data_IF_694617155752
#
_entry.id   IF_694617155752
#
_cell.length_a   1.000
_cell.length_b   1.000
_cell.length_c   1.000
_cell.angle_alpha   90.00
_cell.angle_beta   90.00
_cell.angle_gamma   90.00
#
_symmetry.space_group_name_H-M   'P 1'
#
loop_
_entity.id
_entity.type
_entity.pdbx_description
1 polymer ?
#
# COMPACT_ATOMS: atom_id res chain seq x y z
N UNK A 1 21.38 -1.93 2.34
CA UNK A 1 19.76 -2.35 2.32
C UNK A 1 20.08 -1.74 0.29
N UNK A 2 19.11 -2.46 -0.36
CA UNK A 2 18.84 -2.54 -1.82
C UNK A 2 18.13 -1.56 -2.35
N UNK A 3 18.56 -0.91 -3.15
CA UNK A 3 18.00 0.35 -3.85
C UNK A 3 16.69 -0.05 -3.82
N UNK A 4 15.42 1.16 -3.57
CA UNK A 4 13.79 0.37 -4.05
C UNK A 4 13.60 1.40 -5.08
N UNK A 5 14.13 2.97 -5.63
CA UNK A 5 13.96 3.72 -6.80
C UNK A 5 14.97 3.47 -7.31
N UNK A 6 14.59 3.25 -8.58
CA UNK A 6 15.59 3.24 -9.83
C UNK A 6 15.78 4.16 -10.55
N UNK A 7 14.91 5.01 -10.77
CA UNK A 7 15.19 6.08 -11.87
C UNK A 7 15.03 7.06 -11.19
N UNK A 8 15.24 7.30 -10.01
CA UNK A 8 15.61 8.91 -8.99
C UNK A 8 17.24 9.61 -9.41
N UNK A 9 16.95 10.02 -10.70
CA UNK A 9 17.69 11.40 -11.52
C UNK A 9 17.53 12.64 -11.27
N UNK A 10 18.38 13.56 -12.53
CA UNK A 10 17.84 14.73 -11.92
C UNK A 10 16.96 15.27 -12.11
N UNK A 11 16.44 14.64 -13.38
CA UNK A 11 15.06 15.00 -14.25
C UNK A 11 14.06 14.88 -13.15
N UNK A 12 14.02 13.36 -12.16
CA UNK A 12 13.13 13.53 -11.27
C UNK A 12 12.68 14.16 -10.32
N UNK A 13 13.64 14.50 -10.14
CA UNK A 13 14.17 15.12 -8.37
C UNK A 13 14.13 16.86 -8.78
N UNK A 14 14.29 17.55 -10.33
CA UNK A 14 13.91 18.67 -10.67
C UNK A 14 12.02 18.72 -10.90
N UNK A 15 11.35 17.66 -10.95
CA UNK A 15 9.98 17.87 -11.09
C UNK A 15 9.39 18.05 -9.60
N UNK A 16 10.48 17.34 -8.81
CA UNK A 16 9.73 16.88 -7.32
C UNK A 16 9.53 18.34 -6.42
N UNK A 17 7.89 18.02 -5.86
CA UNK A 17 7.14 19.12 -5.42
C UNK A 17 6.65 20.11 -6.23
N UNK A 18 6.78 19.84 -7.88
CA UNK A 18 6.10 21.08 -8.99
C UNK A 18 5.44 20.30 -9.36
N UNK A 19 5.28 19.06 -10.55
CA UNK A 19 5.21 17.72 -11.21
C UNK A 19 4.87 16.42 -10.74
N UNK A 20 4.11 16.11 -11.61
CA UNK A 20 4.08 14.48 -11.30
C UNK A 20 5.32 13.62 -11.65
N UNK A 21 5.71 13.29 -10.26
CA UNK A 21 6.90 12.47 -10.90
C UNK A 21 6.66 10.50 -10.67
N UNK A 22 7.06 9.96 -11.91
CA UNK A 22 6.83 8.53 -12.01
C UNK A 22 8.35 8.07 -11.52
N UNK A 23 8.04 7.33 -10.83
CA UNK A 23 9.79 6.13 -10.18
C UNK A 23 8.99 4.55 -10.26
N UNK A 24 9.60 4.40 -10.99
CA UNK A 24 10.46 2.91 -11.05
C UNK A 24 11.02 2.20 -10.00
N UNK A 25 10.48 1.45 -9.09
CA UNK A 25 10.46 0.95 -7.84
C UNK A 25 10.43 -0.84 -8.15
N UNK A 26 11.57 -1.68 -7.08
CA UNK A 26 12.21 -2.89 -7.04
C UNK A 26 10.75 -3.58 -5.81
N UNK A 27 10.08 -2.48 -5.12
CA UNK A 27 8.70 -3.47 -4.52
C UNK A 27 8.37 -4.87 -4.82
N UNK A 28 7.92 -5.31 -6.17
CA UNK A 28 7.34 -6.10 -6.76
C UNK A 28 8.52 -7.55 -6.47
N UNK A 29 9.94 -7.26 -5.70
CA UNK A 29 11.06 -8.10 -6.22
C UNK A 29 11.15 -8.79 -4.54
N UNK A 30 9.95 -7.76 -3.90
CA UNK A 30 10.32 -8.47 -2.18
C UNK A 30 9.54 -8.93 -1.96
N UNK A 31 9.40 -10.37 -1.08
CA UNK A 31 8.43 -11.27 -0.47
C UNK A 31 7.33 -10.46 0.44
N UNK A 32 7.27 -9.63 0.63
CA UNK A 32 6.51 -8.68 1.75
C UNK A 32 5.23 -8.77 1.10
N UNK A 33 4.95 -8.70 -0.34
CA UNK A 33 3.77 -8.29 -1.03
C UNK A 33 3.42 -10.27 -1.59
N UNK A 34 3.78 -11.53 -1.14
CA UNK A 34 3.41 -12.67 -1.19
C UNK A 34 1.74 -12.48 -0.64
N UNK A 35 0.88 -13.16 -1.47
CA UNK A 35 -0.27 -13.59 -0.66
C UNK A 35 -0.41 -13.97 0.77
N UNK A 36 0.20 -15.00 1.09
CA UNK A 36 0.47 -15.53 2.29
C UNK A 36 0.78 -14.19 3.61
N UNK A 37 1.69 -13.57 3.34
CA UNK A 37 2.21 -12.38 4.05
C UNK A 37 1.26 -11.62 3.98
N UNK A 38 0.41 -10.81 2.67
CA UNK A 38 -0.33 -9.87 2.88
C UNK A 38 -1.54 -10.23 3.75
N UNK A 39 -2.22 -12.11 3.51
CA UNK A 39 -3.44 -12.01 4.50
C UNK A 39 -3.40 -12.08 5.86
N UNK A 40 -1.70 -12.43 6.26
CA UNK A 40 -1.34 -12.79 7.47
C UNK A 40 -1.39 -10.85 8.13
N UNK A 41 -0.84 -9.77 7.24
CA UNK A 41 -1.39 -8.61 7.83
C UNK A 41 -2.76 -8.32 7.81
N UNK A 42 -3.69 -8.80 7.03
CA UNK A 42 -5.30 -8.65 7.06
C UNK A 42 -5.45 -9.37 8.55
N UNK A 43 -4.97 -10.38 8.40
CA UNK A 43 -5.65 -11.33 9.96
C UNK A 43 -4.68 -10.18 11.48
N UNK A 44 -3.68 -9.84 11.46
CA UNK A 44 -3.60 -9.20 12.41
C UNK A 44 -4.04 -7.62 12.61
N UNK A 45 -5.18 -6.99 11.93
CA UNK A 45 -5.66 -5.71 11.44
C UNK A 45 -7.18 -5.94 12.46
N UNK A 46 -6.71 -5.17 13.33
CA UNK A 46 -8.37 -4.49 14.41
C UNK A 46 -9.48 -4.96 13.60
N UNK A 47 -10.37 -5.08 14.39
CA UNK A 47 -11.56 -4.98 14.22
C UNK A 47 -12.17 -3.33 13.70
N UNK A 48 -12.34 -3.04 12.20
CA UNK A 48 -13.06 -1.60 12.34
C UNK A 48 -11.92 -0.85 11.50
N UNK A 49 -10.60 -1.32 11.28
CA UNK A 49 -9.38 -0.46 10.95
C UNK A 49 -9.45 -1.16 9.77
N UNK A 50 -10.26 -2.03 9.12
CA UNK A 50 -9.98 -2.62 7.85
C UNK A 50 -11.34 -1.92 6.89
N UNK A 51 -11.34 -1.69 5.71
CA UNK A 51 -12.68 -1.31 5.12
C UNK A 51 -12.75 -1.81 3.50
N UNK A 52 -13.37 -2.94 3.77
CA UNK A 52 -14.26 -4.00 2.98
C UNK A 52 -15.28 -3.50 1.83
N UNK A 53 -15.08 -3.37 0.64
CA UNK A 53 -15.85 -3.27 -0.46
C UNK A 53 -16.18 -3.99 -1.49
N UNK A 54 -17.48 -3.89 -2.23
CA UNK A 54 -18.41 -4.24 -3.31
C UNK A 54 -18.14 -3.07 -4.40
N UNK A 55 -17.85 -3.12 -5.77
CA UNK A 55 -18.34 -2.14 -6.92
C UNK A 55 -18.98 -2.55 -7.21
N UNK A 56 -19.86 -3.09 -6.70
CA UNK A 56 -21.42 -3.45 -7.15
C UNK A 56 -21.46 -3.95 -9.18
N UNK A 57 -22.31 -3.60 -9.56
CA UNK A 57 -22.60 -4.26 -11.03
C UNK A 57 -21.74 -2.85 -11.90
N UNK A 58 -21.55 -1.78 -11.66
CA UNK A 58 -20.91 -0.92 -12.30
C UNK A 58 -19.56 -0.01 -11.61
N UNK A 59 -18.86 -0.42 -11.73
CA UNK A 59 -17.55 -0.27 -11.24
C UNK A 59 -17.02 0.98 -10.79
N UNK A 60 -17.61 1.78 -12.11
CA UNK A 60 -17.07 3.47 -12.33
C UNK A 60 -18.49 4.18 -11.23
N UNK A 61 -19.67 3.83 -10.97
CA UNK A 61 -20.36 4.50 -10.17
C UNK A 61 -20.35 4.22 -8.99
N UNK A 62 -19.38 4.60 -7.88
CA UNK A 62 -19.92 4.87 -6.68
C UNK A 62 -20.57 4.64 -6.21
N UNK A 63 -21.94 4.61 -6.52
CA UNK A 63 -23.33 4.65 -5.93
C UNK A 63 -24.13 3.30 -5.55
N UNK A 64 -22.87 2.22 -6.11
CA UNK A 64 -23.49 0.95 -6.65
C UNK A 64 -22.57 -0.07 -5.44
N UNK A 65 -21.23 0.97 -5.21
CA UNK A 65 -20.51 0.29 -4.10
C UNK A 65 -21.12 0.23 -2.99
N UNK A 66 -20.74 -0.80 -1.85
CA UNK A 66 -21.15 -1.27 -0.29
C UNK A 66 -20.18 -1.91 0.41
N UNK A 67 -20.17 -1.24 1.44
CA UNK A 67 -19.32 -1.92 2.24
C UNK A 67 -19.68 -3.50 2.76
N UNK A 68 -19.08 -4.38 2.97
CA UNK A 68 -19.43 -5.98 3.28
C UNK A 68 -18.14 -6.57 4.25
N UNK A 69 -19.10 -7.31 5.57
CA UNK A 69 -18.29 -7.84 6.43
C UNK A 69 -17.28 -8.82 6.46
N UNK A 70 -16.19 -9.23 7.22
CA UNK A 70 -15.41 -9.88 6.39
C UNK A 70 -15.91 -11.20 6.95
N UNK A 71 -16.69 -11.67 8.17
CA UNK A 71 -16.98 -12.70 8.03
C UNK A 71 -16.20 -13.51 8.50
N UNK A 72 -16.33 -14.78 8.42
CA UNK A 72 -15.41 -16.05 8.73
C UNK A 72 -13.89 -15.88 7.74
N UNK A 73 -14.05 -14.98 6.91
CA UNK A 73 -12.63 -14.93 6.03
C UNK A 73 -11.50 -14.87 6.56
N UNK A 74 -10.48 -15.48 5.99
CA UNK A 74 -9.23 -15.71 6.68
C UNK A 74 -7.97 -14.27 5.57
N UNK A 75 -7.79 -13.49 5.82
CA UNK A 75 -6.65 -12.71 5.23
C UNK A 75 -6.47 -13.72 3.94
N UNK A 76 -5.83 -14.38 3.85
CA UNK A 76 -5.56 -14.93 2.70
C UNK A 76 -6.79 -15.47 1.44
N UNK A 77 -8.00 -15.57 1.94
CA UNK A 77 -9.67 -15.54 1.17
C UNK A 77 -9.72 -14.46 0.98
N UNK A 78 -9.58 -13.26 1.45
CA UNK A 78 -9.98 -11.64 1.19
C UNK A 78 -8.65 -11.76 0.08
N UNK A 79 -7.88 -12.05 0.34
CA UNK A 79 -6.66 -11.85 -1.02
C UNK A 79 -7.06 -12.59 -2.16
N UNK A 80 -7.77 -13.79 -1.91
CA UNK A 80 -8.40 -14.28 -3.06
C UNK A 80 -8.91 -13.74 -4.20
N UNK A 81 -10.17 -12.99 -3.41
CA UNK A 81 -11.35 -12.38 -3.13
C UNK A 81 -11.25 -11.27 -4.12
N UNK A 82 -10.17 -10.61 -3.50
CA UNK A 82 -9.31 -9.55 -4.54
C UNK A 82 -9.01 -9.45 -6.02
N UNK A 83 -8.23 -10.73 -5.98
CA UNK A 83 -7.79 -11.19 -7.38
C UNK A 83 -8.76 -11.79 -8.41
N UNK A 84 -9.96 -12.18 -7.88
CA UNK A 84 -11.28 -12.53 -8.52
C UNK A 84 -11.76 -11.06 -8.66
N UNK A 85 -11.19 -9.91 -8.46
CA UNK A 85 -12.19 -8.69 -9.26
C UNK A 85 -13.30 -8.73 -8.09
N UNK A 86 -13.81 -8.98 -7.15
CA UNK A 86 -15.14 -9.27 -6.71
C UNK A 86 -15.14 -8.14 -5.55
N UNK A 87 -14.07 -7.74 -5.01
CA UNK A 87 -13.92 -6.88 -3.81
C UNK A 87 -12.62 -5.96 -3.74
N UNK A 88 -12.62 -4.55 -3.34
CA UNK A 88 -11.59 -4.05 -2.70
C UNK A 88 -10.93 -3.60 -1.39
N UNK A 89 -9.99 -4.32 -0.67
CA UNK A 89 -9.86 -3.73 0.37
C UNK A 89 -9.34 -2.18 0.86
N UNK A 90 -9.57 -1.50 1.32
CA UNK A 90 -8.61 -0.58 2.15
C UNK A 90 -8.07 -0.68 3.45
N UNK A 91 -6.97 -0.88 3.73
CA UNK A 91 -6.42 -1.03 4.92
C UNK A 91 -4.92 -0.36 5.12
N UNK A 92 -5.48 1.02 5.83
CA UNK A 92 -5.05 1.77 6.12
C UNK A 92 -3.46 1.59 7.32
N UNK A 93 -2.51 2.38 7.37
CA UNK A 93 -1.64 2.24 8.70
C UNK A 93 -1.09 1.19 8.96
N UNK A 94 -1.36 0.35 7.74
CA UNK A 94 -0.31 -1.35 8.57
C UNK A 94 1.21 -1.07 9.08
N UNK A 95 2.02 0.21 8.77
CA UNK A 95 3.08 -0.14 9.89
C UNK A 95 2.81 -0.26 11.44
N UNK A 96 1.47 -0.33 11.73
CA UNK A 96 0.91 -0.55 13.25
C UNK A 96 0.82 -1.70 13.36
N UNK A 97 0.61 -2.49 12.47
CA UNK A 97 0.78 -4.01 12.96
C UNK A 97 1.72 -4.63 12.14
N UNK A 98 2.65 -4.48 11.47
CA UNK A 98 3.85 -4.99 10.62
C UNK A 98 4.82 -3.90 10.47
N UNK A 99 5.88 -4.55 11.46
CA UNK A 99 7.54 -4.45 11.90
C UNK A 99 8.15 -4.15 10.44
N UNK A 100 7.69 -5.22 9.40
CA UNK A 100 8.41 -5.45 7.99
C UNK A 100 7.75 -3.78 7.40
N UNK A 101 6.77 -3.67 7.65
CA UNK A 101 6.04 -2.56 6.44
C UNK A 101 6.37 -1.37 7.18
N UNK A 102 6.52 -1.24 8.93
CA UNK A 102 6.90 -0.11 9.31
C UNK A 102 8.48 0.24 8.69
N UNK A 103 9.30 -0.64 8.99
CA UNK A 103 10.75 -0.83 8.33
C UNK A 103 10.51 -0.22 6.78
N UNK A 104 9.91 -0.95 5.98
CA UNK A 104 9.94 -0.88 4.56
C UNK A 104 9.46 0.79 4.37
N UNK A 105 8.66 1.43 5.37
CA UNK A 105 8.13 2.91 5.09
C UNK A 105 9.17 4.01 5.53
N UNK A 106 10.24 3.64 7.03
CA UNK A 106 11.20 4.18 6.80
C UNK A 106 12.50 4.31 5.38
N UNK A 107 12.76 3.18 5.11
CA UNK A 107 13.46 2.69 4.05
C UNK A 107 13.24 3.69 2.72
N UNK A 108 12.07 3.88 2.36
CA UNK A 108 11.21 4.50 1.45
C UNK A 108 11.50 5.96 1.49
N UNK A 109 11.55 6.35 2.34
CA UNK A 109 11.34 7.96 2.72
C UNK A 109 12.76 8.34 3.10
N UNK A 110 13.68 7.86 3.45
CA UNK A 110 15.34 7.47 3.84
C UNK A 110 15.94 7.94 2.69
N UNK A 111 15.24 6.75 1.46
CA UNK A 111 16.03 7.03 0.08
C UNK A 111 15.57 8.21 -0.66
N UNK A 112 14.27 8.91 -0.66
CA UNK A 112 13.96 9.92 -0.85
C UNK A 112 14.49 11.20 -0.25
N UNK A 113 14.47 11.28 0.97
CA UNK A 113 15.33 12.15 1.99
C UNK A 113 17.28 12.35 1.13
N UNK A 114 17.97 10.99 0.54
CA UNK A 114 19.31 11.03 0.01
C UNK A 114 18.75 12.07 -1.49
N UNK A 115 17.66 11.74 -2.05
CA UNK A 115 17.76 12.39 -3.18
C UNK A 115 16.71 14.09 -3.03
N UNK A 116 16.28 14.29 -2.28
CA UNK A 116 15.83 15.33 -1.71
C UNK A 116 16.14 16.11 -0.64
N UNK A 117 17.27 16.98 -0.16
CA UNK A 117 17.73 16.88 0.59
C UNK A 117 16.63 17.85 1.40
N UNK A 118 16.11 18.84 1.24
CA UNK A 118 14.94 19.55 1.90
C UNK A 118 13.49 18.40 2.33
N UNK A 119 13.25 17.71 1.94
CA UNK A 119 12.35 17.13 2.14
C UNK A 119 11.95 16.93 3.86
N UNK A 120 11.33 17.49 4.12
CA UNK A 120 11.03 17.58 5.75
C UNK A 120 9.33 16.98 5.96
N UNK A 121 9.68 15.21 6.32
CA UNK A 121 8.91 14.25 6.30
C UNK A 121 8.04 14.91 7.99
N UNK A 122 7.00 15.34 7.68
CA UNK A 122 6.22 15.74 9.32
C UNK A 122 5.29 14.67 9.42
N UNK A 123 4.67 13.73 8.54
CA UNK A 123 3.66 12.60 9.03
C UNK A 123 4.00 11.49 7.61
N UNK A 124 3.78 9.90 8.20
CA UNK A 124 4.37 9.36 7.39
C UNK A 124 3.19 7.90 7.31
N UNK A 125 2.57 7.37 6.68
CA UNK A 125 2.11 6.18 6.86
C UNK A 125 2.05 5.10 5.69
N UNK A 126 1.86 4.22 5.47
CA UNK A 126 1.62 3.50 4.60
C UNK A 126 0.22 2.44 4.66
N UNK A 127 -0.28 2.01 4.01
CA UNK A 127 -1.66 1.58 3.30
C UNK A 127 -1.44 0.64 2.21
N UNK A 128 -2.28 -0.57 2.30
CA UNK A 128 -2.40 -1.38 1.60
C UNK A 128 -4.17 -1.06 1.07
N UNK A 129 -4.56 -0.95 -0.17
CA UNK A 129 -5.30 -0.96 -1.43
C UNK A 129 -5.87 -1.68 -3.09
#
# INVERSE_FOLDING_TARGET
MSRIFENFDSEAKALWGNNIVDLRHTLHKRDLFTKEKLGAILDAIPEGHMAINTMGRAGHDTRTWSYCQRGDLSGVQLIDAVQQGRIWINAPKIQNVSKEFADLLEDMFGEIETHVPDFGVYRKSIGLL
#
